data_IF_351954756076
#
_entry.id   IF_351954756076
#
_cell.length_a   1.000
_cell.length_b   1.000
_cell.length_c   1.000
_cell.angle_alpha   90.00
_cell.angle_beta   90.00
_cell.angle_gamma   90.00
#
_symmetry.space_group_name_H-M   'P 1'
#
loop_
_entity.id
_entity.type
_entity.pdbx_description
1 polymer ?
#
# COMPACT_ATOMS: atom_id res chain seq x y z
N UNK A 1 2.72 37.72 -17.89
CA UNK A 1 1.81 36.16 -17.46
C UNK A 1 2.56 35.14 -17.28
N UNK A 2 2.26 34.83 -15.85
CA UNK A 2 3.42 33.94 -15.30
C UNK A 2 2.91 32.11 -15.68
N UNK A 3 3.63 31.71 -16.58
CA UNK A 3 2.65 29.86 -16.71
C UNK A 3 2.54 29.18 -15.40
N UNK A 4 1.60 29.03 -15.08
CA UNK A 4 0.91 28.05 -14.14
C UNK A 4 1.73 26.52 -13.88
N UNK A 5 3.04 26.24 -13.20
CA UNK A 5 3.44 24.95 -13.56
C UNK A 5 2.32 24.00 -13.44
N UNK A 6 2.53 23.36 -14.80
CA UNK A 6 1.65 21.96 -15.40
C UNK A 6 2.21 21.02 -14.27
N UNK A 7 1.17 21.19 -13.01
CA UNK A 7 1.58 19.49 -12.34
C UNK A 7 1.80 18.35 -13.14
N UNK A 8 2.43 17.70 -13.08
CA UNK A 8 2.87 16.31 -13.69
C UNK A 8 2.17 15.44 -12.27
N UNK A 9 0.66 15.13 -12.34
CA UNK A 9 0.18 14.30 -11.78
C UNK A 9 1.18 13.13 -11.78
N UNK A 10 2.09 12.93 -11.19
CA UNK A 10 2.83 11.36 -11.44
C UNK A 10 2.00 10.15 -11.72
N UNK A 11 2.71 9.58 -12.41
CA UNK A 11 1.75 8.89 -13.44
C UNK A 11 1.03 7.38 -12.93
N UNK A 12 -0.22 7.70 -12.16
CA UNK A 12 -0.66 6.98 -11.24
C UNK A 12 -1.03 5.22 -12.54
N UNK A 13 -0.50 4.58 -11.77
CA UNK A 13 -0.84 2.75 -12.20
C UNK A 13 -2.01 2.15 -12.30
N UNK A 14 -3.17 2.04 -13.34
CA UNK A 14 -4.47 1.96 -13.13
C UNK A 14 -4.53 0.29 -12.12
N UNK A 15 -3.25 -0.07 -12.65
CA UNK A 15 -3.32 -1.59 -12.27
C UNK A 15 -3.05 -2.10 -10.57
N UNK A 16 -1.74 -1.69 -10.36
CA UNK A 16 -1.54 -1.31 -9.40
C UNK A 16 -2.73 -0.94 -8.20
N UNK A 17 -3.66 0.27 -8.85
CA UNK A 17 -4.81 0.86 -7.96
C UNK A 17 -5.97 -1.04 -8.29
N UNK A 18 -6.11 -0.92 -8.90
CA UNK A 18 -7.14 -2.25 -9.42
C UNK A 18 -6.67 -3.16 -8.64
N UNK A 19 -5.48 -3.91 -8.15
CA UNK A 19 -5.22 -4.56 -7.22
C UNK A 19 -5.26 -4.59 -5.89
N UNK A 20 -4.88 -3.37 -5.12
CA UNK A 20 -5.32 -3.08 -4.19
C UNK A 20 -6.88 -2.51 -3.75
N UNK A 21 -7.85 -2.38 -4.97
CA UNK A 21 -8.78 -2.49 -4.97
C UNK A 21 -9.49 -4.26 -4.55
N UNK A 22 -9.09 -5.06 -5.26
CA UNK A 22 -9.82 -6.59 -5.30
C UNK A 22 -8.81 -6.45 -3.57
N UNK A 23 -7.82 -6.61 -3.64
CA UNK A 23 -7.73 -6.95 -1.90
C UNK A 23 -8.44 -6.28 -0.92
N UNK A 24 -8.87 -5.16 -0.86
CA UNK A 24 -9.82 -4.31 -0.11
C UNK A 24 -11.07 -4.87 -0.14
N UNK A 25 -11.33 -5.69 -1.28
CA UNK A 25 -12.79 -6.15 -1.38
C UNK A 25 -13.08 -7.45 -0.68
N UNK A 26 -11.95 -8.07 -0.76
CA UNK A 26 -11.50 -9.24 0.07
C UNK A 26 -11.44 -9.63 1.25
N UNK A 27 -10.98 -8.76 2.05
CA UNK A 27 -10.85 -7.88 3.25
C UNK A 27 -12.35 -7.16 3.58
N UNK A 28 -13.29 -7.00 2.83
CA UNK A 28 -14.66 -6.86 3.07
C UNK A 28 -15.37 -7.84 3.28
N UNK A 29 -15.29 -8.72 2.17
CA UNK A 29 -15.91 -9.80 2.39
C UNK A 29 -15.84 -10.61 3.90
N UNK A 30 -14.25 -10.46 3.71
CA UNK A 30 -14.12 -11.36 4.80
C UNK A 30 -15.19 -10.88 6.38
N UNK A 31 -14.22 -9.67 6.39
CA UNK A 31 -15.07 -8.57 7.75
C UNK A 31 -16.83 -8.74 7.73
N UNK A 32 -17.15 -8.91 6.55
CA UNK A 32 -18.96 -8.94 6.54
C UNK A 32 -19.46 -10.02 6.81
N UNK A 33 -18.36 -11.60 6.66
CA UNK A 33 -18.66 -12.94 6.66
C UNK A 33 -18.63 -12.67 8.40
N UNK A 34 -17.42 -12.48 8.39
CA UNK A 34 -17.12 -12.61 10.50
C UNK A 34 -18.30 -11.69 11.21
N UNK A 35 -18.42 -10.65 10.88
CA UNK A 35 -19.62 -10.02 11.53
C UNK A 35 -21.11 -10.43 11.65
N UNK A 36 -21.34 -10.99 10.57
CA UNK A 36 -22.69 -11.68 9.58
C UNK A 36 -22.70 -12.83 11.37
N UNK A 37 -21.40 -13.34 11.03
CA UNK A 37 -21.31 -14.96 11.82
C UNK A 37 -21.47 -14.46 13.13
N UNK A 38 -21.13 -13.21 14.06
CA UNK A 38 -20.46 -13.19 15.23
C UNK A 38 -22.33 -12.85 15.62
N UNK A 39 -23.14 -12.36 14.75
CA UNK A 39 -24.65 -11.93 14.92
C UNK A 39 -25.56 -13.25 14.63
N UNK A 40 -25.11 -14.11 14.47
CA UNK A 40 -25.92 -15.55 13.93
C UNK A 40 -26.95 -15.54 12.92
N UNK A 41 -26.31 -14.57 12.13
CA UNK A 41 -27.29 -14.24 10.60
C UNK A 41 -26.75 -15.18 9.65
N UNK A 42 -25.35 -16.21 9.80
CA UNK A 42 -25.16 -17.10 8.85
C UNK A 42 -24.12 -17.97 9.45
N UNK A 43 -24.20 -19.38 8.87
CA UNK A 43 -23.35 -19.97 9.42
C UNK A 43 -22.36 -20.69 8.67
N UNK A 44 -21.55 -19.84 8.79
CA UNK A 44 -19.96 -19.89 7.65
C UNK A 44 -19.08 -20.40 9.02
N UNK A 45 -17.72 -21.61 8.51
CA UNK A 45 -17.17 -21.95 9.58
C UNK A 45 -15.78 -20.98 8.91
N UNK A 46 -15.33 -19.96 9.82
CA UNK A 46 -14.35 -18.69 9.79
C UNK A 46 -12.85 -19.56 9.79
N UNK A 47 -13.08 -20.21 10.71
CA UNK A 47 -11.70 -21.28 10.92
C UNK A 47 -11.06 -22.13 10.33
N UNK A 48 -12.13 -22.82 9.66
CA UNK A 48 -11.24 -23.89 8.61
C UNK A 48 -10.16 -23.05 7.59
N UNK A 49 -9.06 -23.90 6.89
CA UNK A 49 -7.84 -23.69 6.33
C UNK A 49 -8.43 -22.38 5.12
N UNK A 50 -9.35 -23.18 4.07
CA UNK A 50 -9.98 -21.51 2.96
C UNK A 50 -9.79 -20.38 3.97
N UNK A 51 -10.50 -19.79 4.94
CA UNK A 51 -10.75 -18.59 5.12
C UNK A 51 -9.83 -18.19 6.20
N UNK A 52 -9.03 -19.06 6.33
CA UNK A 52 -7.42 -18.76 7.51
C UNK A 52 -6.37 -18.40 6.31
N UNK A 53 -6.36 -19.18 4.91
CA UNK A 53 -5.44 -18.47 4.27
C UNK A 53 -6.21 -17.56 3.21
N UNK A 54 -7.14 -17.11 2.95
CA UNK A 54 -7.92 -16.51 2.59
C UNK A 54 -7.51 -14.57 2.72
N UNK A 55 -8.09 -14.62 4.65
CA UNK A 55 -7.79 -13.61 5.18
C UNK A 55 -6.51 -12.95 4.98
N UNK A 56 -5.39 -14.05 5.20
CA UNK A 56 -4.07 -14.08 5.27
C UNK A 56 -3.05 -12.95 3.50
N UNK A 57 -3.71 -13.52 2.86
CA UNK A 57 -3.51 -13.97 1.60
C UNK A 57 -3.62 -12.45 0.96
N UNK A 58 -4.95 -11.94 1.16
CA UNK A 58 -5.13 -10.64 1.31
C UNK A 58 -4.55 -9.73 1.69
N UNK A 59 -4.27 -9.84 2.86
CA UNK A 59 -3.84 -8.93 4.23
C UNK A 59 -2.19 -9.06 3.73
N UNK A 60 -1.20 -10.25 2.77
CA UNK A 60 -0.18 -10.28 2.23
C UNK A 60 -0.11 -9.60 1.34
N UNK A 61 -1.08 -9.58 0.03
CA UNK A 61 -0.61 -8.32 -1.01
C UNK A 61 -1.01 -7.81 -1.00
N UNK A 62 -1.93 -6.85 0.37
CA UNK A 62 -2.00 -5.52 0.20
C UNK A 62 -1.14 -5.06 1.04
N UNK A 63 -0.02 -5.37 1.65
CA UNK A 63 0.67 -4.77 2.53
C UNK A 63 2.11 -4.95 1.27
N UNK A 64 2.20 -6.15 0.40
CA UNK A 64 3.25 -6.29 -1.25
C UNK A 64 3.01 -5.29 -1.78
N UNK A 65 1.61 -4.65 -1.79
CA UNK A 65 1.51 -3.20 -2.46
C UNK A 65 1.53 -2.13 -2.22
N UNK A 66 1.95 -1.75 -0.74
CA UNK A 66 2.20 -1.65 -0.35
C UNK A 66 3.65 -0.74 -0.37
N UNK A 67 4.55 -1.92 -0.29
CA UNK A 67 5.76 -2.08 -0.45
C UNK A 67 6.19 -1.48 -2.31
N UNK A 68 5.62 -2.51 -3.10
CA UNK A 68 5.71 -1.70 -4.23
C UNK A 68 5.38 -0.36 -4.61
N UNK A 69 4.49 0.12 -3.87
CA UNK A 69 3.87 1.84 -4.32
C UNK A 69 5.19 2.56 -3.77
N UNK A 70 5.79 1.66 -2.39
CA UNK A 70 7.00 2.92 -1.43
C UNK A 70 8.17 2.91 -3.12
N UNK A 71 8.52 1.77 -2.96
CA UNK A 71 9.68 1.24 -4.31
C UNK A 71 9.47 2.28 -4.72
N UNK A 72 8.31 2.79 -5.67
CA UNK A 72 7.83 3.42 -7.01
C UNK A 72 7.96 4.48 -6.78
N UNK A 73 7.29 5.00 -5.50
CA UNK A 73 7.52 6.69 -5.24
C UNK A 73 8.98 6.66 -4.86
N UNK A 74 9.87 6.03 -4.52
CA UNK A 74 11.17 6.63 -4.07
C UNK A 74 12.25 7.05 -5.30
N UNK A 75 11.96 6.18 -5.81
CA UNK A 75 12.29 5.68 -7.24
C UNK A 75 11.94 7.02 -8.15
N UNK A 76 10.84 7.64 -8.37
CA UNK A 76 10.20 8.47 -8.79
C UNK A 76 10.96 9.89 -8.59
N UNK A 77 11.00 10.38 -7.00
CA UNK A 77 11.56 11.06 -6.09
C UNK A 77 13.25 11.40 -6.23
N UNK A 78 14.12 10.26 -6.24
CA UNK A 78 15.31 10.62 -6.77
C UNK A 78 15.53 10.85 -8.50
N UNK A 79 14.82 10.39 -9.10
CA UNK A 79 14.68 10.66 -10.44
C UNK A 79 14.65 11.91 -10.72
N UNK A 80 13.54 12.30 -9.83
CA UNK A 80 13.27 13.56 -10.15
C UNK A 80 14.52 15.00 -8.95
N UNK A 81 14.88 14.76 -8.26
CA UNK A 81 16.42 14.95 -7.75
C UNK A 81 17.52 15.08 -8.75
N UNK A 82 17.64 14.08 -9.24
CA UNK A 82 18.66 13.85 -10.58
C UNK A 82 18.63 14.48 -11.37
N UNK A 83 17.26 14.74 -12.07
CA UNK A 83 16.93 15.77 -12.69
C UNK A 83 16.74 17.25 -12.27
N UNK A 84 16.67 17.63 -11.47
CA UNK A 84 17.20 18.86 -10.53
C UNK A 84 18.43 19.58 -10.40
N UNK A 85 19.27 18.13 -9.95
CA UNK A 85 20.72 18.59 -10.13
C UNK A 85 21.69 18.95 -11.31
N UNK A 86 20.84 18.25 -12.64
CA UNK A 86 21.55 18.80 -13.76
C UNK A 86 21.38 20.17 -14.31
N UNK A 87 20.57 20.99 -14.15
CA UNK A 87 20.16 22.54 -14.23
C UNK A 87 21.02 23.13 -13.67
N UNK A 88 22.23 24.03 -14.18
CA UNK A 88 23.46 24.74 -13.59
C UNK A 88 22.03 26.35 -12.92
N UNK A 89 22.80 26.29 -12.02
CA UNK A 89 22.29 27.52 -10.63
C UNK A 89 20.91 27.26 -10.05
N UNK A 90 20.47 26.04 -10.36
CA UNK A 90 19.81 25.72 -9.31
C UNK A 90 20.11 25.26 -7.73
N UNK A 91 19.65 25.84 -7.15
CA UNK A 91 19.53 25.44 -5.41
C UNK A 91 19.36 24.25 -4.94
N UNK A 92 20.19 23.94 -4.83
CA UNK A 92 19.57 21.97 -4.67
C UNK A 92 19.47 22.11 -2.90
N UNK A 93 18.00 21.91 -2.44
CA UNK A 93 18.10 21.53 -1.16
C UNK A 93 18.40 20.22 -1.20
N UNK A 94 19.31 19.95 0.16
CA UNK A 94 20.28 18.59 0.86
C UNK A 94 18.88 17.58 0.18
N UNK A 95 19.70 16.74 -0.86
CA UNK A 95 18.48 15.89 -1.22
C UNK A 95 18.17 14.98 -0.17
N UNK A 96 18.73 14.31 1.00
CA UNK A 96 18.67 13.60 2.03
C UNK A 96 17.00 13.90 2.48
N UNK A 97 16.87 15.51 2.81
CA UNK A 97 15.69 16.11 3.71
C UNK A 97 14.69 15.71 2.82
N UNK A 98 14.64 16.13 1.66
CA UNK A 98 13.49 16.46 0.82
C UNK A 98 12.91 14.54 0.54
N UNK A 99 13.82 13.77 0.43
CA UNK A 99 13.52 12.25 0.33
C UNK A 99 12.92 11.52 1.89
N UNK A 100 13.02 12.16 2.66
CA UNK A 100 12.97 11.66 3.61
C UNK A 100 11.28 12.56 4.30
N UNK A 101 11.02 13.44 3.81
CA UNK A 101 9.87 14.13 4.20
C UNK A 101 8.22 13.90 3.73
N UNK A 102 8.77 13.10 2.54
CA UNK A 102 7.38 12.33 2.36
C UNK A 102 6.66 10.89 2.69
N UNK A 103 7.78 9.55 3.30
CA UNK A 103 7.43 8.95 4.46
C UNK A 103 6.88 9.11 5.83
N UNK A 104 7.64 10.60 6.28
CA UNK A 104 7.95 11.23 7.39
C UNK A 104 6.08 11.40 7.77
N UNK A 105 5.98 12.39 6.66
CA UNK A 105 4.46 12.90 6.18
C UNK A 105 3.57 11.35 6.57
N UNK A 106 3.58 10.29 5.64
CA UNK A 106 2.72 9.20 5.63
C UNK A 106 2.39 8.63 6.76
N UNK A 107 3.92 8.38 7.31
CA UNK A 107 3.81 8.16 9.13
C UNK A 107 3.00 8.58 9.86
N UNK A 108 3.16 9.92 9.70
CA UNK A 108 2.14 10.49 10.89
C UNK A 108 0.78 10.40 10.52
N UNK A 109 0.15 10.38 9.99
CA UNK A 109 -0.76 10.35 8.81
C UNK A 109 -1.42 9.20 9.29
N UNK A 110 -0.51 7.94 8.99
CA UNK A 110 -0.91 6.34 9.19
C UNK A 110 -0.66 5.83 11.07
N UNK A 111 0.05 6.93 11.44
CA UNK A 111 0.66 6.40 13.24
C UNK A 111 -0.56 7.39 14.15
N UNK A 112 -1.00 8.33 13.48
CA UNK A 112 -2.13 9.02 14.35
C UNK A 112 -3.62 8.66 14.27
N UNK A 113 -4.03 8.05 12.60
CA UNK A 113 -5.40 7.44 12.53
C UNK A 113 -4.94 5.95 13.44
N UNK A 114 -3.83 5.17 13.42
CA UNK A 114 -3.87 4.01 13.82
C UNK A 114 -3.73 4.19 15.62
N UNK A 115 -3.30 5.32 15.86
CA UNK A 115 -3.67 5.39 17.60
C UNK A 115 -4.92 5.55 17.89
N UNK A 116 -5.50 6.63 17.23
CA UNK A 116 -7.01 6.62 17.08
C UNK A 116 -7.86 5.97 16.93
N UNK A 117 -7.68 4.51 16.52
CA UNK A 117 -8.11 3.06 16.10
C UNK A 117 -7.96 2.30 17.47
N UNK A 118 -6.77 2.40 17.73
CA UNK A 118 -6.27 1.98 19.16
C UNK A 118 -7.50 2.39 20.74
N UNK A 119 -7.25 3.87 20.41
CA UNK A 119 -8.09 4.29 21.49
C UNK A 119 -9.42 4.36 21.32
N UNK A 120 -10.62 4.45 20.37
CA UNK A 120 -11.56 4.03 20.38
C UNK A 120 -11.83 2.65 20.25
N UNK A 121 -10.89 1.45 19.97
CA UNK A 121 -11.08 0.37 20.09
C UNK A 121 -10.83 -0.13 21.59
N UNK A 122 -10.09 0.54 22.28
CA UNK A 122 -9.63 0.21 23.57
C UNK A 122 -11.20 0.78 24.72
N UNK A 123 -11.69 1.41 24.20
CA UNK A 123 -13.11 2.58 24.73
C UNK A 123 -13.83 1.40 24.74
N UNK A 124 -14.53 0.75 23.24
CA UNK A 124 -15.64 0.17 23.09
C UNK A 124 -15.36 -1.47 23.27
N UNK A 125 -14.15 -1.94 23.58
CA UNK A 125 -13.83 -3.71 23.50
C UNK A 125 -12.94 -3.92 25.05
N UNK A 126 -12.52 -3.01 25.39
CA UNK A 126 -11.74 -3.44 26.72
C UNK A 126 -10.28 -3.70 26.39
N UNK A 127 -9.54 -3.98 27.65
CA UNK A 127 -7.93 -4.02 27.32
C UNK A 127 -7.56 -5.03 26.84
N UNK A 128 -8.27 -6.25 26.48
CA UNK A 128 -8.03 -7.64 26.00
C UNK A 128 -8.17 -7.72 24.64
N UNK A 129 -9.10 -6.89 23.97
CA UNK A 129 -9.70 -7.13 22.71
C UNK A 129 -9.23 -6.10 21.84
N UNK A 130 -9.25 -4.94 22.18
CA UNK A 130 -8.80 -3.73 21.32
C UNK A 130 -7.05 -4.12 20.18
N UNK A 131 -7.25 -2.82 19.26
CA UNK A 131 -6.60 -2.87 18.35
C UNK A 131 -5.37 -2.79 19.00
N UNK A 132 -4.00 -3.07 19.45
CA UNK A 132 -3.18 -2.42 20.00
C UNK A 132 -2.04 -2.54 18.34
N UNK A 133 -2.07 -3.30 17.58
CA UNK A 133 -1.03 -3.52 16.53
C UNK A 133 -1.73 -4.14 15.22
N UNK A 134 -2.34 -3.29 14.40
CA UNK A 134 -3.28 -3.66 13.14
C UNK A 134 -2.87 -3.27 12.10
N UNK A 135 -3.34 -3.16 10.99
CA UNK A 135 -2.72 -2.85 9.88
C UNK A 135 -2.22 -1.48 9.63
N UNK A 136 -2.82 -0.81 9.67
CA UNK A 136 -2.36 0.64 9.99
C UNK A 136 -0.79 1.07 10.47
N UNK A 137 -0.53 0.23 11.65
CA UNK A 137 0.62 0.66 12.96
C UNK A 137 1.59 -0.34 11.88
N UNK A 138 1.55 -1.22 11.01
CA UNK A 138 2.27 -1.63 10.05
C UNK A 138 2.53 -1.27 8.84
N UNK A 139 1.69 -0.56 8.28
CA UNK A 139 1.72 0.11 7.51
C UNK A 139 2.64 1.40 7.84
N UNK A 140 2.49 2.11 9.13
CA UNK A 140 3.29 3.21 9.55
C UNK A 140 4.68 2.80 9.32
N UNK A 141 4.94 1.77 10.39
CA UNK A 141 5.98 1.18 10.83
C UNK A 141 7.02 0.28 9.36
N UNK A 142 6.50 -0.04 8.59
CA UNK A 142 6.95 -0.77 7.82
C UNK A 142 7.51 0.35 6.21
N UNK A 143 6.43 1.50 6.27
CA UNK A 143 6.77 2.79 5.56
C UNK A 143 8.28 3.15 6.10
N UNK A 144 8.15 3.44 7.40
CA UNK A 144 9.95 3.73 7.60
C UNK A 144 10.73 3.24 7.32
N UNK A 145 10.73 1.64 7.87
CA UNK A 145 11.70 0.87 8.08
C UNK A 145 12.07 0.44 6.43
N UNK A 146 11.00 0.54 5.65
CA UNK A 146 11.17 0.00 4.51
C UNK A 146 11.86 0.86 2.78
N UNK A 147 11.54 2.11 3.75
CA UNK A 147 12.10 3.57 3.06
C UNK A 147 13.39 3.20 2.40
N UNK A 148 14.32 3.16 3.19
CA UNK A 148 15.75 2.64 2.63
C UNK A 148 16.11 1.81 2.13
N UNK A 149 15.27 0.64 2.91
CA UNK A 149 14.96 -0.48 1.36
C UNK A 149 14.74 -0.55 0.25
N UNK A 150 13.76 0.57 -0.17
CA UNK A 150 12.93 0.15 -1.24
C UNK A 150 14.14 0.92 -2.37
N UNK A 151 15.35 1.48 -2.03
CA UNK A 151 16.04 1.57 -3.13
C UNK A 151 17.05 0.49 -3.37
N UNK A 152 17.28 -0.66 -1.89
CA UNK A 152 18.36 -1.31 -2.11
C UNK A 152 17.53 -3.12 -2.36
N UNK A 153 17.30 -3.75 -3.58
CA UNK A 153 16.00 -4.56 -3.76
C UNK A 153 17.23 -5.91 -3.11
N UNK A 154 18.39 -5.97 -3.24
CA UNK A 154 19.07 -7.41 -2.70
C UNK A 154 19.13 -7.21 -1.03
N UNK A 155 19.03 -5.94 -0.38
CA UNK A 155 18.82 -5.93 1.03
C UNK A 155 17.38 -6.01 1.26
N UNK A 156 16.43 -5.75 0.55
CA UNK A 156 15.32 -5.45 0.69
C UNK A 156 14.64 -7.29 0.84
N UNK A 157 14.97 -8.15 -0.50
CA UNK A 157 14.71 -9.77 -0.44
C UNK A 157 15.69 -10.51 1.13
N UNK A 158 16.73 -9.60 1.43
CA UNK A 158 17.59 -10.58 2.22
C UNK A 158 16.64 -10.08 3.85
N UNK A 159 16.50 -8.82 4.09
CA UNK A 159 15.39 -8.48 5.19
C UNK A 159 14.27 -9.22 5.04
N UNK A 160 13.60 -9.49 4.04
CA UNK A 160 12.01 -9.85 4.16
C UNK A 160 12.24 -11.64 4.32
N UNK A 161 13.31 -11.96 3.99
CA UNK A 161 13.51 -13.36 4.02
C UNK A 161 14.09 -13.47 5.82
N UNK A 162 14.95 -12.51 5.89
CA UNK A 162 15.41 -12.85 7.60
C UNK A 162 13.51 -12.11 8.36
N UNK A 163 13.12 -11.90 7.78
CA UNK A 163 11.62 -11.21 8.66
C UNK A 163 10.52 -12.25 8.71
N UNK A 164 10.71 -12.96 7.34
CA UNK A 164 9.63 -13.89 7.54
C UNK A 164 10.28 -15.00 8.06
N UNK A 165 11.31 -15.47 8.29
CA UNK A 165 11.79 -16.96 9.02
C UNK A 165 11.62 -16.46 10.17
N UNK A 166 12.10 -15.49 10.60
CA UNK A 166 11.51 -15.25 12.00
C UNK A 166 10.75 -15.25 12.93
N UNK A 167 9.85 -14.55 11.71
CA UNK A 167 8.30 -14.82 12.47
C UNK A 167 7.78 -15.75 12.55
N UNK A 168 8.03 -16.86 11.48
CA UNK A 168 7.27 -18.31 11.06
C UNK A 168 8.49 -19.57 12.86
N UNK A 169 9.60 -18.90 12.91
CA UNK A 169 10.17 -19.53 13.86
C UNK A 169 10.17 -19.23 15.41
N UNK A 170 9.92 -17.50 15.57
CA UNK A 170 9.73 -17.12 17.14
C UNK A 170 7.95 -16.77 16.86
N UNK A 171 7.08 -16.56 15.92
CA UNK A 171 5.53 -16.28 16.25
C UNK A 171 5.01 -17.19 17.42
N UNK A 172 5.20 -18.50 17.92
CA UNK A 172 4.64 -19.15 18.75
C UNK A 172 5.07 -18.61 20.46
N UNK A 173 6.18 -18.17 20.26
CA UNK A 173 6.82 -17.56 21.57
C UNK A 173 5.36 -16.60 22.49
N UNK A 174 5.09 -16.74 23.66
CA UNK A 174 4.44 -15.94 24.27
C UNK A 174 5.66 -15.15 25.25
N UNK A 175 5.09 -13.66 25.11
CA UNK A 175 5.49 -13.14 27.05
C UNK A 175 4.43 -12.61 27.41
N UNK A 176 5.06 -12.12 28.50
CA UNK A 176 3.75 -11.76 29.91
C UNK A 176 4.17 -10.04 29.18
N UNK A 177 3.01 -9.27 29.09
CA UNK A 177 2.67 -7.82 28.40
C UNK A 177 3.05 -7.49 26.96
N UNK A 178 2.43 -6.37 26.53
CA UNK A 178 2.25 -5.49 24.95
C UNK A 178 3.57 -5.06 24.91
N UNK A 179 4.25 -5.35 25.56
CA UNK A 179 5.67 -4.25 24.90
C UNK A 179 6.59 -5.09 23.50
N UNK A 180 6.45 -6.43 23.56
CA UNK A 180 7.33 -6.81 22.49
C UNK A 180 5.53 -7.33 21.39
N UNK A 181 4.49 -6.88 21.78
CA UNK A 181 3.25 -7.49 20.75
C UNK A 181 3.92 -6.85 19.24
N UNK A 182 3.85 -5.73 19.17
CA UNK A 182 4.23 -4.74 17.99
C UNK A 182 4.85 -5.86 17.10
N UNK A 183 6.23 -6.54 17.71
CA UNK A 183 7.10 -7.27 17.01
C UNK A 183 6.36 -8.54 16.24
N UNK A 184 5.68 -9.26 17.25
CA UNK A 184 5.04 -10.96 16.69
C UNK A 184 4.86 -11.60 18.70
N UNK A 185 5.24 -10.80 18.99
CA UNK A 185 5.25 -11.71 20.64
C UNK A 185 4.16 -11.37 21.09
N UNK A 186 2.81 -12.00 21.42
CA UNK A 186 1.37 -11.87 21.69
C UNK A 186 1.16 -12.44 23.00
N UNK A 187 1.01 -11.47 24.16
CA UNK A 187 0.60 -11.98 25.56
C UNK A 187 -0.31 -13.23 25.40
N UNK A 188 -0.35 -13.91 26.50
CA UNK A 188 -1.60 -15.16 26.62
C UNK A 188 -2.74 -14.38 26.71
N UNK A 189 -3.93 -14.60 26.19
CA UNK A 189 -5.37 -14.12 26.91
C UNK A 189 -5.53 -12.96 25.88
N UNK A 190 -4.67 -12.43 24.88
CA UNK A 190 -4.95 -10.95 24.02
C UNK A 190 -5.48 -11.38 22.90
N UNK A 191 -6.64 -11.24 22.36
CA UNK A 191 -7.27 -11.51 21.14
C UNK A 191 -7.47 -10.35 20.38
N UNK A 192 -7.00 -9.30 20.23
CA UNK A 192 -6.97 -8.32 19.32
C UNK A 192 -7.46 -8.48 18.16
N UNK A 193 -8.69 -7.61 17.81
CA UNK A 193 -9.42 -7.55 16.24
C UNK A 193 -8.98 -7.66 15.19
N UNK A 194 -7.32 -6.87 14.98
CA UNK A 194 -6.81 -6.61 13.64
C UNK A 194 -5.12 -7.09 14.77
N UNK A 195 -4.57 -7.71 14.25
CA UNK A 195 -3.27 -8.26 14.73
C UNK A 195 -2.14 -8.20 13.61
N UNK A 196 -1.62 -7.52 13.12
CA UNK A 196 -0.60 -7.75 11.95
C UNK A 196 0.55 -7.08 12.56
N UNK A 197 1.26 -7.45 13.76
CA UNK A 197 2.75 -7.68 13.84
C UNK A 197 3.78 -7.35 12.67
N UNK A 198 5.08 -6.65 13.07
CA UNK A 198 5.78 -6.68 12.33
C UNK A 198 6.16 -7.85 12.26
N UNK A 199 6.77 -8.85 12.61
CA UNK A 199 7.03 -9.99 12.39
C UNK A 199 5.77 -11.39 11.70
N UNK A 200 5.40 -12.03 11.00
CA UNK A 200 6.06 -11.94 9.45
C UNK A 200 5.87 -10.56 8.81
N UNK A 201 4.86 -9.85 9.08
CA UNK A 201 4.19 -9.38 8.18
C UNK A 201 5.04 -8.27 7.19
N UNK A 202 5.92 -7.33 7.78
CA UNK A 202 7.36 -6.58 7.42
C UNK A 202 7.90 -7.29 5.85
N UNK A 203 8.44 -8.53 6.09
CA UNK A 203 8.45 -9.36 4.56
C UNK A 203 7.76 -9.35 3.27
N UNK A 204 6.67 -9.46 3.28
CA UNK A 204 5.65 -8.31 2.28
C UNK A 204 5.44 -7.41 1.81
N UNK A 205 5.79 -6.26 2.54
CA UNK A 205 6.59 -4.82 2.14
C UNK A 205 8.22 -4.79 1.21
N UNK A 206 8.50 -5.54 2.17
CA UNK A 206 10.42 -5.75 1.50
C UNK A 206 10.37 -6.61 0.30
N UNK A 207 9.71 -7.62 0.09
CA UNK A 207 8.87 -8.52 -1.37
C UNK A 207 8.07 -7.72 -2.18
N UNK A 208 7.03 -6.73 -1.74
CA UNK A 208 6.70 -5.77 -2.62
C UNK A 208 7.86 -4.90 -3.22
N UNK A 209 8.25 -4.21 -2.71
CA UNK A 209 9.70 -3.85 -2.97
C UNK A 209 10.74 -3.82 -3.78
N UNK A 210 10.82 -5.39 -3.59
CA UNK A 210 11.71 -6.44 -4.56
C UNK A 210 10.80 -6.56 -6.08
N UNK A 211 9.71 -7.22 -5.89
CA UNK A 211 8.91 -7.24 -7.25
C UNK A 211 8.70 -6.34 -8.20
N UNK A 212 8.91 -4.75 -7.30
CA UNK A 212 8.55 -3.16 -8.29
C UNK A 212 10.12 -3.30 -8.98
N UNK A 213 11.35 -3.98 -8.54
CA UNK A 213 12.53 -3.36 -9.06
C UNK A 213 12.19 -4.97 -10.31
N UNK A 214 11.84 -5.75 -9.59
CA UNK A 214 12.25 -7.12 -11.04
C UNK A 214 11.08 -6.55 -11.81
N UNK A 215 9.85 -6.00 -11.99
CA UNK A 215 8.78 -5.48 -12.73
C UNK A 215 9.63 -4.50 -13.54
N UNK A 216 10.28 -3.32 -13.01
CA UNK A 216 11.04 -2.61 -13.88
C UNK A 216 12.04 -3.41 -14.97
N UNK A 217 13.03 -4.07 -14.58
CA UNK A 217 13.47 -5.30 -15.01
C UNK A 217 12.91 -5.81 -16.75
N UNK A 218 12.56 -6.12 -16.26
CA UNK A 218 11.42 -7.09 -17.26
C UNK A 218 10.43 -5.86 -18.07
N UNK A 219 10.00 -4.88 -17.73
CA UNK A 219 9.51 -3.64 -18.69
C UNK A 219 10.09 -3.60 -19.79
N UNK A 220 9.38 -3.86 -21.09
CA UNK A 220 9.71 -2.95 -22.36
C UNK A 220 10.64 -1.33 -22.40
N UNK A 221 11.81 -1.35 -22.51
CA UNK A 221 12.54 -0.32 -22.29
C UNK A 221 12.04 0.07 -23.58
N UNK A 222 11.68 1.69 -23.13
CA UNK A 222 11.22 2.31 -24.22
C UNK A 222 12.67 3.49 -25.20
N UNK A 223 13.58 1.91 -25.70
CA UNK A 223 14.41 2.31 -26.28
C UNK A 223 14.23 3.10 -27.96
N UNK A 224 12.94 2.68 -28.12
CA UNK A 224 12.58 3.20 -29.52
C UNK A 224 11.76 4.93 -29.26
N UNK A 225 11.66 5.26 -28.63
CA UNK A 225 11.52 6.31 -28.38
C UNK A 225 12.43 7.50 -27.88
N UNK A 226 13.30 7.38 -26.98
CA UNK A 226 14.66 8.18 -26.88
C UNK A 226 15.06 8.49 -28.60
N UNK A 227 15.29 7.49 -29.12
CA UNK A 227 16.37 7.68 -30.58
C UNK A 227 15.17 8.07 -32.06
N UNK A 228 13.93 8.34 -31.38
CA UNK A 228 12.89 8.88 -32.41
C UNK A 228 13.02 10.30 -32.00
N UNK A 229 13.36 11.08 -31.14
CA UNK A 229 13.02 12.20 -30.39
C UNK A 229 14.26 13.27 -31.68
N UNK A 230 15.49 13.03 -31.46
CA UNK A 230 16.09 14.17 -32.76
C UNK A 230 15.81 13.86 -33.87
N UNK A 231 15.46 12.64 -34.41
CA UNK A 231 15.32 12.01 -35.50
C UNK A 231 13.70 12.82 -36.14
N UNK A 232 13.50 12.77 -35.10
CA UNK A 232 11.80 13.46 -35.61
C UNK A 232 11.97 15.05 -35.72
N UNK A 233 12.87 15.83 -34.39
CA UNK A 233 13.11 17.00 -34.61
C UNK A 233 14.05 17.82 -35.87
N UNK A 234 15.02 16.98 -35.88
CA UNK A 234 15.41 16.73 -36.98
C UNK A 234 14.49 17.19 -38.40
N UNK A 235 13.52 16.11 -38.78
CA UNK A 235 12.71 16.38 -39.69
C UNK A 235 11.76 17.31 -39.76
N UNK A 236 11.55 17.91 -38.55
CA UNK A 236 10.06 18.76 -38.17
C UNK A 236 10.62 19.69 -38.18
N UNK A 237 11.87 20.17 -38.67
CA UNK A 237 12.70 21.71 -38.83
C UNK A 237 12.48 21.81 -40.26
N UNK A 238 12.77 20.59 -40.51
CA UNK A 238 12.59 20.70 -42.10
C UNK A 238 11.16 21.20 -43.46
N UNK A 239 10.13 20.48 -42.30
CA UNK A 239 8.53 20.54 -43.02
C UNK A 239 7.76 22.02 -41.89
N UNK A 240 8.00 22.72 -41.40
CA UNK A 240 7.02 23.45 -40.53
C UNK A 240 6.10 24.21 -41.47
N UNK A 241 5.94 23.89 -42.68
CA UNK A 241 4.25 24.16 -43.22
C UNK A 241 3.06 23.57 -43.39
N UNK A 242 3.45 22.09 -43.13
CA UNK A 242 1.97 21.68 -43.00
C UNK A 242 1.88 20.54 -42.79
N UNK A 243 2.17 20.66 -41.17
CA UNK A 243 1.68 19.35 -39.86
C UNK A 243 0.43 19.67 -39.61
N UNK A 244 -0.65 18.47 -40.10
CA UNK A 244 -1.94 18.21 -39.29
C UNK A 244 -1.70 17.70 -38.12
N UNK A 245 -1.98 17.94 -37.14
CA UNK A 245 -2.25 17.48 -35.95
C UNK A 245 -2.11 16.10 -35.55
N UNK A 246 -1.10 15.33 -35.30
CA UNK A 246 -0.88 14.03 -34.58
C UNK A 246 -2.30 13.46 -33.95
N UNK A 247 -2.74 12.22 -34.62
CA UNK A 247 -4.13 11.77 -33.47
C UNK A 247 -3.32 11.38 -32.21
N UNK A 248 -4.82 12.29 -31.87
CA UNK A 248 -4.21 11.68 -29.97
C UNK A 248 -4.48 10.16 -29.82
N UNK A 249 -3.30 9.49 -29.19
CA UNK A 249 -3.51 8.29 -28.81
C UNK A 249 -4.54 8.12 -28.12
N UNK A 250 -5.49 7.09 -28.60
CA UNK A 250 -6.94 6.60 -27.94
C UNK A 250 -6.58 6.43 -25.88
N UNK A 251 -7.40 7.45 -25.36
CA UNK A 251 -7.00 7.09 -24.17
C UNK A 251 -7.49 5.42 -23.66
N UNK A 252 -7.14 4.38 -23.46
CA UNK A 252 -7.32 3.43 -23.14
C UNK A 252 -8.68 3.30 -22.12
N UNK A 253 -9.90 3.01 -22.95
CA UNK A 253 -10.86 2.83 -21.83
C UNK A 253 -11.06 1.64 -20.91
N UNK A 254 -10.63 2.03 -19.71
CA UNK A 254 -10.77 1.18 -18.06
C UNK A 254 -11.93 0.52 -18.48
N UNK A 255 -11.96 -0.86 -18.71
CA UNK A 255 -13.59 -1.25 -18.42
C UNK A 255 -14.48 -1.10 -17.19
N UNK A 256 -15.55 -0.56 -17.08
CA UNK A 256 -16.40 -0.46 -16.15
C UNK A 256 -16.12 -1.28 -14.77
N UNK A 257 -16.04 -2.59 -14.74
CA UNK A 257 -15.56 -3.43 -13.33
C UNK A 257 -14.51 -2.69 -12.87
N UNK A 258 -13.06 -2.78 -13.88
CA UNK A 258 -11.86 -2.21 -13.52
C UNK A 258 -11.60 -1.04 -13.14
N UNK A 259 -12.47 -0.10 -13.65
CA UNK A 259 -12.93 1.16 -12.97
C UNK A 259 -13.17 1.21 -11.46
N UNK A 260 -14.50 0.66 -10.84
CA UNK A 260 -14.70 0.52 -9.82
C UNK A 260 -13.47 -0.30 -8.65
N UNK A 261 -13.09 -0.97 -9.04
CA UNK A 261 -11.81 -1.75 -8.60
C UNK A 261 -10.58 -0.57 -8.06
N UNK A 262 -10.32 0.50 -9.29
CA UNK A 262 -9.62 1.70 -9.38
C UNK A 262 -9.73 2.10 -8.65
N UNK A 263 -11.04 2.76 -8.62
CA UNK A 263 -11.44 3.59 -7.30
C UNK A 263 -11.68 3.04 -5.74
N UNK A 264 -11.83 2.05 -5.29
CA UNK A 264 -11.67 1.42 -4.51
C UNK A 264 -9.86 1.19 -4.23
N UNK A 265 -9.22 0.92 -4.63
CA UNK A 265 -7.78 0.87 -4.70
C UNK A 265 -7.38 2.38 -4.19
N UNK A 266 -7.94 3.72 -5.18
CA UNK A 266 -7.66 4.72 -4.85
C UNK A 266 -7.69 5.27 -3.47
N UNK A 267 -9.00 4.86 -2.33
CA UNK A 267 -9.62 5.40 -1.56
C UNK A 267 -9.62 4.17 -0.62
N UNK A 268 -8.84 3.36 -0.64
CA UNK A 268 -8.73 2.21 0.21
C UNK A 268 -8.27 2.33 1.78
N UNK A 269 -7.97 3.30 1.80
CA UNK A 269 -7.34 4.41 3.36
C UNK A 269 -8.89 4.23 3.91
N UNK A 270 -10.19 5.43 3.46
CA UNK A 270 -10.94 5.64 3.85
C UNK A 270 -12.00 4.63 3.99
N UNK A 271 -12.28 3.35 2.95
CA UNK A 271 -12.88 2.58 2.80
C UNK A 271 -12.98 1.73 4.02
N UNK A 272 -11.24 1.28 3.91
CA UNK A 272 -10.78 0.63 5.67
C UNK A 272 -11.38 0.99 6.90
N UNK A 273 -11.33 2.76 7.08
CA UNK A 273 -11.58 3.32 8.10
C UNK A 273 -13.25 2.73 8.69
N UNK A 274 -13.88 2.82 7.21
CA UNK A 274 -15.18 2.98 7.27
C UNK A 274 -15.87 1.65 7.26
N UNK A 275 -15.46 0.75 6.45
CA UNK A 275 -15.94 -0.61 6.13
C UNK A 275 -16.84 -1.86 7.57
N UNK A 276 -15.93 -1.60 8.51
CA UNK A 276 -16.10 -2.26 9.88
C UNK A 276 -17.16 -1.65 10.51
N UNK A 277 -16.92 0.11 10.74
CA UNK A 277 -18.09 0.28 11.88
C UNK A 277 -19.54 0.29 10.46
N UNK A 278 -19.53 0.20 9.52
CA UNK A 278 -20.80 0.27 8.41
C UNK A 278 -21.19 -1.13 8.69
N UNK A 279 -20.50 -2.16 8.09
CA UNK A 279 -20.97 -3.12 8.19
C UNK A 279 -21.46 -4.16 9.91
N UNK A 280 -20.81 -3.35 10.66
CA UNK A 280 -21.60 -3.90 11.87
C UNK A 280 -22.61 -2.90 12.59
N UNK A 281 -23.01 -1.58 12.11
CA UNK A 281 -24.44 -1.36 12.09
C UNK A 281 -25.37 -1.54 11.18
N UNK A 282 -25.27 -2.15 9.97
CA UNK A 282 -25.97 -3.22 9.50
C UNK A 282 -26.46 -4.35 9.77
N UNK A 283 -25.20 -5.06 10.42
CA UNK A 283 -25.49 -6.28 11.26
C UNK A 283 -26.43 -6.11 12.27
N UNK A 284 -26.33 -4.81 13.24
CA UNK A 284 -27.34 -4.84 14.16
C UNK A 284 -28.54 -4.21 13.45
N UNK A 285 -28.73 -3.59 12.48
CA UNK A 285 -30.06 -3.62 11.60
C UNK A 285 -30.35 -4.31 11.36
N UNK A 286 -29.64 -5.37 10.64
CA UNK A 286 -30.88 -6.99 10.64
C UNK A 286 -31.26 -7.80 11.67
N UNK A 287 -30.24 -7.54 13.07
CA UNK A 287 -30.96 -8.33 13.95
C UNK A 287 -32.35 -7.89 14.81
N UNK A 288 -32.70 -6.54 14.50
CA UNK A 288 -33.42 -5.83 14.72
C UNK A 288 -35.06 -5.74 14.27
N UNK A 289 -34.87 -6.08 12.98
CA UNK A 289 -35.49 -6.42 11.96
C UNK A 289 -36.32 -7.74 12.08
N UNK A 290 -35.45 -8.59 12.32
CA UNK A 290 -35.78 -9.80 13.24
C UNK A 290 -36.39 -10.67 13.99
#
# INVERSE_FOLDING_TARGET
VNPKPLSRKAHRRPFIDACRGFCVLGMILFHALYILRMHNLVAVDLWNVFWWWFARLFAAAFVGLSGWSLAAKRASLTAAADAAATVPGAATPSTSLVLWRTPLRRALKLGLLAAAISLVTRLLFGPTSFVFFGVLHLLCLSGLLGWPLAARPRLAAVVGALTLAAGLLLGKQHFNGLALAWLGFRPAGHQPMDYLPLLPWFAWTAFGSVAFHLGRRFAPRPAAVAAAVPAAAAAAATTAATARPAPAIPSRRIPAPAAGLVWLGRHSLAVYLTHVPLLYGLAQLLVRLR
#
